data_IF_411890185509
#
_entry.id   IF_411890185509
#
_cell.length_a   1.000
_cell.length_b   1.000
_cell.length_c   1.000
_cell.angle_alpha   90.00
_cell.angle_beta   90.00
_cell.angle_gamma   90.00
#
_symmetry.space_group_name_H-M   'P 1'
#
loop_
_entity.id
_entity.type
_entity.pdbx_description
1 polymer ?
#
# COMPACT_ATOMS: atom_id res chain seq x y z
N UNK A 1 -17.56 30.12 -70.84
CA UNK A 1 -16.40 29.90 -69.50
C UNK A 1 -17.33 30.42 -68.20
N UNK A 2 -17.66 29.62 -67.43
CA UNK A 2 -18.20 29.79 -66.20
C UNK A 2 -17.52 29.01 -64.99
N UNK A 3 -16.74 29.73 -64.38
CA UNK A 3 -16.13 29.74 -63.19
C UNK A 3 -16.64 29.06 -61.93
N UNK A 4 -16.63 27.53 -61.53
CA UNK A 4 -17.54 26.75 -60.15
C UNK A 4 -16.43 27.63 -59.28
N UNK A 5 -16.53 28.18 -58.18
CA UNK A 5 -15.81 28.47 -56.88
C UNK A 5 -16.24 27.21 -55.98
N UNK A 6 -15.40 26.36 -55.91
CA UNK A 6 -15.64 24.97 -54.62
C UNK A 6 -15.27 25.27 -53.62
N UNK A 7 -16.23 25.78 -52.61
CA UNK A 7 -16.16 26.04 -50.76
C UNK A 7 -15.41 24.53 -50.22
N UNK A 8 -14.19 24.94 -49.65
CA UNK A 8 -13.78 23.82 -48.88
C UNK A 8 -14.34 23.62 -47.40
N UNK A 9 -15.45 23.08 -46.83
CA UNK A 9 -15.75 23.03 -45.50
C UNK A 9 -14.89 22.03 -45.19
N UNK A 10 -14.09 22.82 -44.30
CA UNK A 10 -12.70 21.91 -43.21
C UNK A 10 -14.01 21.66 -41.85
N UNK A 11 -15.00 20.44 -41.73
CA UNK A 11 -15.19 20.29 -40.18
C UNK A 11 -14.19 20.04 -39.48
N UNK A 12 -13.88 21.01 -38.78
CA UNK A 12 -13.00 21.08 -37.43
C UNK A 12 -13.53 20.26 -36.47
N UNK A 13 -13.34 18.77 -36.29
CA UNK A 13 -13.85 17.55 -35.31
C UNK A 13 -12.95 18.48 -33.97
N UNK A 14 -13.57 18.74 -32.53
CA UNK A 14 -12.98 18.90 -31.74
C UNK A 14 -12.47 17.74 -31.34
N UNK A 15 -10.77 17.63 -31.08
CA UNK A 15 -10.27 16.64 -30.54
C UNK A 15 -9.91 16.98 -29.30
N UNK A 16 -10.97 17.15 -28.46
CA UNK A 16 -10.71 16.95 -27.17
C UNK A 16 -10.30 15.70 -26.80
N UNK A 17 -9.18 15.45 -26.93
CA UNK A 17 -7.63 14.52 -26.14
C UNK A 17 -7.55 15.62 -24.63
N UNK A 18 -8.62 15.69 -23.69
CA UNK A 18 -8.15 16.29 -22.17
C UNK A 18 -7.08 15.28 -21.94
N UNK A 19 -5.79 15.36 -22.39
CA UNK A 19 -4.73 14.55 -21.50
C UNK A 19 -5.18 14.94 -20.13
N UNK A 20 -6.17 14.47 -19.29
CA UNK A 20 -5.99 14.86 -17.60
C UNK A 20 -4.38 14.09 -17.07
N UNK A 21 -3.24 15.30 -16.30
CA UNK A 21 -2.55 14.67 -15.75
C UNK A 21 -3.20 14.00 -14.91
N UNK A 22 -2.21 12.63 -14.25
CA UNK A 22 -2.58 11.36 -13.43
C UNK A 22 -3.01 12.18 -11.70
N UNK A 23 -2.11 12.44 -11.70
CA UNK A 23 -2.05 13.30 -10.34
C UNK A 23 -3.38 14.33 -10.14
N UNK A 24 -3.78 14.70 -11.23
CA UNK A 24 -4.90 15.68 -11.56
C UNK A 24 -6.69 14.41 -11.32
N UNK A 25 -6.37 13.39 -11.50
CA UNK A 25 -7.53 12.80 -11.86
C UNK A 25 -7.21 12.06 -10.33
N UNK A 26 -5.90 11.23 -9.82
CA UNK A 26 -6.31 11.31 -8.75
C UNK A 26 -6.76 11.87 -7.10
N UNK A 27 -6.34 13.31 -7.66
CA UNK A 27 -6.73 13.81 -6.71
C UNK A 27 -8.08 14.71 -6.41
N UNK A 28 -8.67 14.57 -7.32
CA UNK A 28 -10.03 15.14 -7.59
C UNK A 28 -10.83 13.49 -7.97
N UNK A 29 -10.86 12.58 -7.46
CA UNK A 29 -11.43 11.35 -7.45
C UNK A 29 -12.10 11.27 -6.46
N UNK A 30 -13.62 10.91 -6.73
CA UNK A 30 -14.56 11.06 -5.46
C UNK A 30 -14.73 9.20 -5.18
N UNK A 31 -14.16 9.69 -3.38
CA UNK A 31 -14.11 8.45 -2.51
C UNK A 31 -14.61 7.80 -1.71
N UNK A 32 -15.14 6.41 -1.91
CA UNK A 32 -16.42 6.12 -1.16
C UNK A 32 -15.36 6.04 0.26
N UNK A 33 -16.11 6.79 1.18
CA UNK A 33 -15.69 6.94 2.70
C UNK A 33 -16.91 6.23 3.28
N UNK A 34 -15.80 5.46 4.46
CA UNK A 34 -16.35 4.95 5.57
C UNK A 34 -15.86 5.36 6.94
N UNK A 35 -16.61 5.95 7.90
CA UNK A 35 -15.71 6.43 9.18
C UNK A 35 -15.65 4.52 9.84
N UNK A 36 -14.38 4.25 10.47
CA UNK A 36 -14.63 2.81 10.84
C UNK A 36 -14.64 3.17 12.58
N UNK A 37 -13.88 4.29 13.09
CA UNK A 37 -14.15 4.88 14.65
C UNK A 37 -13.66 6.37 14.23
N UNK A 38 -13.75 6.48 15.81
CA UNK A 38 -13.56 8.30 15.72
C UNK A 38 -12.13 8.55 15.74
N UNK A 39 -11.36 8.81 14.26
CA UNK A 39 -10.06 8.78 14.14
C UNK A 39 -9.56 7.80 13.04
N UNK A 40 -9.84 6.67 12.55
CA UNK A 40 -10.34 6.17 11.67
C UNK A 40 -11.02 6.09 10.58
N UNK A 41 -10.56 6.43 9.38
CA UNK A 41 -11.87 6.14 8.16
C UNK A 41 -10.56 5.27 7.16
N UNK A 42 -12.26 4.57 6.10
CA UNK A 42 -11.40 3.61 5.29
C UNK A 42 -12.11 4.69 3.91
N UNK A 43 -11.32 4.93 3.13
CA UNK A 43 -11.34 4.92 1.36
C UNK A 43 -11.43 4.16 0.79
N UNK A 44 -12.43 4.16 -0.71
CA UNK A 44 -11.83 3.05 -1.64
C UNK A 44 -12.62 3.67 -3.11
N UNK A 45 -11.81 3.58 -4.06
CA UNK A 45 -12.27 3.92 -5.00
C UNK A 45 -11.73 2.77 -6.75
N UNK A 46 -12.70 2.84 -7.37
CA UNK A 46 -11.81 2.46 -9.06
C UNK A 46 -11.87 3.28 -10.11
N UNK A 47 -10.62 3.67 -10.18
CA UNK A 47 -9.75 4.55 -11.18
C UNK A 47 -10.17 3.72 -12.64
N UNK A 48 -11.46 4.68 -13.49
CA UNK A 48 -11.41 3.96 -15.10
C UNK A 48 -10.07 4.09 -15.66
N UNK A 49 -9.22 4.69 -15.26
CA UNK A 49 -7.84 5.39 -15.78
C UNK A 49 -7.25 6.26 -15.00
N UNK A 50 -5.87 5.45 -14.39
CA UNK A 50 -5.11 5.70 -13.81
C UNK A 50 -4.06 5.26 -14.10
N UNK A 51 -2.50 6.21 -14.68
CA UNK A 51 -1.67 5.62 -15.29
C UNK A 51 -1.80 4.48 -16.98
N UNK A 52 -2.88 5.06 -17.79
CA UNK A 52 -3.64 4.81 -18.65
C UNK A 52 -4.00 3.20 -18.51
N UNK A 53 -4.44 2.91 -16.71
CA UNK A 53 -5.14 1.87 -16.68
C UNK A 53 -6.32 1.37 -15.35
N UNK A 54 -7.07 0.48 -15.74
CA UNK A 54 -7.94 0.80 -14.47
C UNK A 54 -7.13 0.45 -13.23
N UNK A 55 -7.23 0.65 -12.20
CA UNK A 55 -6.66 0.85 -10.92
C UNK A 55 -7.77 0.79 -9.50
N UNK A 56 -7.59 0.15 -8.65
CA UNK A 56 -8.30 -0.39 -7.29
C UNK A 56 -7.79 -0.14 -6.40
N UNK A 57 -8.19 1.22 -5.29
CA UNK A 57 -7.10 1.34 -4.31
C UNK A 57 -8.18 1.79 -3.25
N UNK A 58 -7.73 0.93 -2.21
CA UNK A 58 -8.01 1.09 -0.45
C UNK A 58 -7.15 1.80 0.52
N UNK A 59 -7.53 2.70 1.16
CA UNK A 59 -6.61 3.57 1.62
C UNK A 59 -7.63 3.86 2.75
N UNK A 60 -6.50 3.45 4.20
CA UNK A 60 -6.85 3.56 5.51
C UNK A 60 -6.83 4.90 6.44
N UNK A 61 -6.97 5.63 6.94
CA UNK A 61 -6.37 7.01 7.44
C UNK A 61 -6.53 6.81 9.18
N UNK A 62 -5.27 6.65 10.05
CA UNK A 62 -5.46 6.80 10.63
C UNK A 62 -4.83 7.87 11.98
N UNK A 63 -5.85 8.84 12.63
CA UNK A 63 -5.09 9.62 13.59
C UNK A 63 -4.16 8.75 14.77
N UNK A 64 -2.98 9.34 14.66
CA UNK A 64 -2.15 8.70 15.51
C UNK A 64 -2.04 9.31 17.05
N UNK A 65 -2.64 10.54 17.07
CA UNK A 65 -2.95 11.29 18.13
C UNK A 65 -4.05 10.01 19.29
N UNK A 66 -4.77 9.53 18.33
CA UNK A 66 -6.04 8.59 19.20
C UNK A 66 -5.57 6.78 18.99
N UNK A 67 -4.48 6.11 18.12
CA UNK A 67 -4.18 5.34 17.70
C UNK A 67 -2.94 4.86 18.20
N UNK A 68 -2.33 5.37 18.68
CA UNK A 68 -0.26 5.49 18.78
C UNK A 68 -0.46 3.99 19.49
N UNK A 69 -0.98 3.96 20.45
CA UNK A 69 -0.87 2.98 21.46
C UNK A 69 -1.88 1.69 21.40
N UNK A 70 -2.66 1.81 20.10
CA UNK A 70 -3.33 0.66 19.61
C UNK A 70 -2.55 0.57 18.27
N UNK A 71 -1.46 0.83 17.79
CA UNK A 71 -0.91 0.40 16.74
C UNK A 71 -0.39 -1.22 17.21
N UNK A 72 0.05 -2.04 16.51
CA UNK A 72 0.69 -3.14 16.62
C UNK A 72 1.25 -3.76 15.35
N UNK A 73 1.87 -4.94 15.59
CA UNK A 73 2.57 -5.90 15.14
C UNK A 73 2.42 -7.42 14.89
N UNK A 74 2.03 -8.06 14.16
CA UNK A 74 2.18 -9.60 14.42
C UNK A 74 2.94 -10.18 13.62
N UNK A 75 3.95 -11.35 13.95
CA UNK A 75 4.77 -11.60 13.27
C UNK A 75 5.20 -13.69 13.67
N UNK A 76 5.34 -14.48 12.19
CA UNK A 76 4.86 -15.69 12.78
C UNK A 76 6.62 -15.86 12.36
N UNK A 77 7.12 -16.16 13.18
CA UNK A 77 9.08 -16.62 13.26
C UNK A 77 9.45 -17.64 12.09
N UNK A 78 8.03 -18.80 11.89
CA UNK A 78 8.76 -19.98 11.06
C UNK A 78 7.19 -20.76 10.49
N UNK A 79 6.10 -19.82 10.26
CA UNK A 79 4.83 -20.10 9.52
C UNK A 79 4.15 -18.85 8.96
N UNK A 80 3.42 -19.06 8.36
CA UNK A 80 2.73 -18.35 7.84
C UNK A 80 1.27 -18.75 7.76
N UNK A 81 0.20 -17.26 7.71
CA UNK A 81 -1.25 -17.54 8.07
C UNK A 81 -1.99 -15.95 7.19
N UNK A 82 -3.23 -15.92 6.63
CA UNK A 82 -3.74 -15.62 6.06
C UNK A 82 -3.92 -14.17 7.06
N UNK A 83 -3.65 -12.80 5.92
CA UNK A 83 -3.61 -11.29 6.93
C UNK A 83 -5.34 -11.23 7.74
N UNK A 84 -6.37 -12.07 7.01
CA UNK A 84 -7.76 -12.08 7.84
C UNK A 84 -7.64 -12.78 9.53
N UNK A 85 -7.44 -13.73 9.11
CA UNK A 85 -6.90 -14.64 10.49
C UNK A 85 -5.98 -13.82 11.23
N UNK A 86 -4.97 -13.52 11.09
CA UNK A 86 -4.16 -12.86 12.21
C UNK A 86 -4.58 -11.54 12.30
N UNK A 87 -4.82 -10.75 12.02
CA UNK A 87 -6.07 -9.81 11.75
C UNK A 87 -7.54 -9.92 13.11
N UNK A 88 -7.98 -11.30 13.08
CA UNK A 88 -9.11 -11.05 13.72
C UNK A 88 -8.35 -12.37 15.14
N UNK A 89 -7.22 -12.37 15.31
CA UNK A 89 -6.52 -13.14 16.48
C UNK A 89 -5.95 -12.00 17.11
N UNK A 90 -5.62 -10.95 16.31
CA UNK A 90 -5.09 -9.77 16.97
C UNK A 90 -5.80 -8.62 17.39
N UNK A 91 -7.31 -8.71 17.06
CA UNK A 91 -8.52 -8.14 17.57
C UNK A 91 -8.37 -6.65 16.76
N UNK A 92 -7.86 -6.70 15.50
CA UNK A 92 -7.63 -5.57 14.94
C UNK A 92 -8.82 -4.64 14.42
N UNK A 93 -9.22 -3.20 14.72
CA UNK A 93 -10.18 -2.78 13.76
C UNK A 93 -9.55 -2.74 11.81
N UNK A 94 -8.36 -2.17 12.33
CA UNK A 94 -7.42 -2.37 10.41
C UNK A 94 -6.60 -3.05 10.90
N UNK A 95 -6.17 -3.92 9.40
CA UNK A 95 -4.64 -4.36 9.56
C UNK A 95 -4.72 -4.20 8.14
N UNK A 96 -3.17 -5.00 7.59
CA UNK A 96 -2.52 -4.99 6.24
C UNK A 96 -1.17 -5.91 6.59
N UNK A 97 -1.10 -6.86 5.33
CA UNK A 97 0.41 -7.56 4.97
C UNK A 97 1.56 -6.58 5.59
N UNK A 98 2.20 -7.32 5.94
CA UNK A 98 3.37 -6.60 6.23
C UNK A 98 4.61 -6.77 5.23
N UNK A 99 6.33 -7.22 5.80
CA UNK A 99 7.23 -6.86 5.18
C UNK A 99 7.37 -8.79 4.52
N UNK A 100 8.58 -8.39 3.37
CA UNK A 100 8.87 -9.94 3.17
C UNK A 100 9.14 -11.58 3.59
N UNK A 101 8.70 -12.32 3.22
CA UNK A 101 8.91 -13.81 3.57
C UNK A 101 9.64 -14.63 3.24
N UNK A 102 9.86 -15.72 3.85
CA UNK A 102 10.05 -17.28 3.00
C UNK A 102 8.77 -17.96 2.67
N UNK A 103 8.32 -18.10 1.71
CA UNK A 103 7.57 -18.56 0.82
C UNK A 103 7.19 -20.07 0.88
N UNK A 104 8.19 -20.82 1.38
CA UNK A 104 8.72 -22.35 1.41
C UNK A 104 8.37 -22.27 3.20
N UNK A 105 8.94 -22.31 4.10
CA UNK A 105 9.43 -21.99 5.57
C UNK A 105 8.74 -21.01 6.25
N UNK A 106 7.89 -19.90 5.48
CA UNK A 106 7.76 -18.98 6.68
C UNK A 106 8.71 -18.38 7.84
N UNK A 107 8.32 -17.22 8.11
CA UNK A 107 9.19 -16.28 8.59
C UNK A 107 10.10 -15.16 7.62
N UNK A 108 10.22 -13.68 8.44
CA UNK A 108 9.91 -12.71 7.73
C UNK A 108 11.93 -13.01 7.22
N UNK A 109 12.06 -12.57 5.68
CA UNK A 109 13.61 -12.40 5.73
C UNK A 109 14.59 -11.62 5.87
N UNK A 110 13.80 -10.57 6.39
CA UNK A 110 14.25 -8.98 6.77
C UNK A 110 13.56 -9.13 8.43
N UNK A 111 14.60 -8.07 9.19
CA UNK A 111 14.37 -8.09 9.98
C UNK A 111 13.17 -7.83 10.97
N UNK A 112 12.88 -8.15 11.57
CA UNK A 112 11.29 -8.00 12.45
C UNK A 112 11.71 -8.28 14.21
N UNK A 113 11.55 -6.91 14.46
CA UNK A 113 10.95 -6.99 16.23
C UNK A 113 9.70 -6.65 16.40
N UNK A 114 9.38 -7.25 17.84
CA UNK A 114 7.97 -6.86 18.17
C UNK A 114 7.76 -7.20 19.44
N UNK A 115 7.92 -5.70 20.19
CA UNK A 115 7.71 -5.38 21.95
C UNK A 115 9.14 -6.11 22.54
N UNK A 116 10.23 -5.53 21.81
CA UNK A 116 11.44 -5.71 22.04
C UNK A 116 12.04 -7.07 22.18
N UNK A 117 11.04 -7.86 21.18
CA UNK A 117 11.66 -9.50 20.92
C UNK A 117 12.05 -9.38 19.37
N UNK A 118 13.08 -9.99 19.03
CA UNK A 118 13.66 -10.35 17.70
C UNK A 118 12.86 -11.46 17.20
N UNK A 119 12.18 -11.39 16.30
CA UNK A 119 10.85 -12.59 16.02
C UNK A 119 11.70 -13.11 14.61
N UNK A 120 12.55 -12.42 13.52
CA UNK A 120 12.99 -12.88 12.19
C UNK A 120 14.51 -11.88 12.54
N UNK A 121 15.61 -12.55 12.21
CA UNK A 121 16.52 -11.30 11.80
C UNK A 121 16.48 -11.10 10.39
N UNK A 122 17.50 -10.60 9.92
CA UNK A 122 18.24 -10.28 8.39
C UNK A 122 18.78 -11.66 7.85
N UNK A 123 18.57 -12.15 6.93
CA UNK A 123 18.82 -13.62 6.64
C UNK A 123 19.92 -13.37 5.70
N UNK A 124 19.76 -12.58 4.77
CA UNK A 124 20.49 -12.07 3.44
C UNK A 124 20.32 -10.66 2.98
N UNK A 125 21.12 -9.35 2.99
CA UNK A 125 21.01 -8.12 2.66
C UNK A 125 20.27 -7.83 1.12
N UNK A 126 19.52 -7.09 1.55
CA UNK A 126 18.34 -6.93 -0.12
C UNK A 126 18.74 -5.54 -0.13
N UNK A 127 18.37 -4.92 -1.81
CA UNK A 127 18.00 -3.91 -2.01
C UNK A 127 16.57 -3.27 -1.92
N UNK A 128 16.24 -4.62 -1.78
CA UNK A 128 14.57 -4.52 -1.68
C UNK A 128 14.21 -3.81 -0.51
N UNK A 129 15.10 -3.89 0.72
CA UNK A 129 14.64 -3.78 2.31
C UNK A 129 16.07 -2.89 2.94
N UNK A 130 15.44 -1.93 2.77
CA UNK A 130 15.97 -0.46 2.90
C UNK A 130 14.95 0.49 3.95
N UNK A 131 14.30 0.03 4.43
CA UNK A 131 13.49 1.08 5.44
C UNK A 131 12.42 0.34 6.30
N UNK A 132 13.13 1.08 7.40
CA UNK A 132 12.17 0.55 8.84
C UNK A 132 10.81 1.49 9.39
N UNK A 133 10.08 0.28 9.44
CA UNK A 133 8.73 1.14 10.28
C UNK A 133 8.96 0.87 11.69
N UNK A 134 8.93 2.10 12.59
CA UNK A 134 9.41 1.78 13.57
C UNK A 134 8.67 2.46 14.94
N UNK A 135 8.00 1.97 15.88
CA UNK A 135 7.02 2.66 16.92
C UNK A 135 6.94 2.01 18.03
N UNK A 136 6.46 2.88 19.18
CA UNK A 136 6.35 2.93 20.46
C UNK A 136 4.90 3.06 20.51
N UNK A 137 4.68 3.43 22.21
CA UNK A 137 3.78 3.97 22.09
C UNK A 137 2.99 5.35 22.51
N UNK A 138 4.34 6.16 21.85
CA UNK A 138 4.33 7.72 21.30
C UNK A 138 4.48 8.40 20.33
N UNK A 139 5.09 7.82 19.38
CA UNK A 139 5.87 8.13 18.07
C UNK A 139 5.84 6.52 17.56
N UNK A 140 6.01 7.42 16.12
CA UNK A 140 5.91 6.48 14.97
C UNK A 140 6.73 6.64 13.75
N UNK A 141 7.70 5.95 13.37
CA UNK A 141 8.63 7.09 12.29
C UNK A 141 8.97 5.45 11.15
N UNK A 142 8.83 6.33 10.04
CA UNK A 142 9.60 5.39 8.54
C UNK A 142 10.77 6.09 8.10
N UNK A 143 11.70 5.28 8.27
CA UNK A 143 13.38 5.88 7.83
C UNK A 143 14.42 5.08 7.41
N UNK A 144 15.21 5.34 6.86
CA UNK A 144 16.34 4.33 6.54
C UNK A 144 17.44 3.88 7.65
N UNK A 145 17.59 4.57 8.47
CA UNK A 145 18.45 5.09 9.47
C UNK A 145 18.11 3.50 10.14
N UNK A 146 19.15 2.84 10.42
CA UNK A 146 18.87 1.44 11.30
C UNK A 146 19.24 1.49 12.58
N UNK A 147 19.70 2.25 13.13
CA UNK A 147 19.87 3.27 14.83
C UNK A 147 19.04 3.06 15.30
N UNK A 148 17.29 2.99 14.87
CA UNK A 148 15.90 3.02 14.98
C UNK A 148 15.78 1.73 16.06
N UNK A 149 16.85 0.58 15.40
CA UNK A 149 16.71 -1.13 16.26
C UNK A 149 16.53 -0.85 17.14
N UNK A 150 17.57 -0.18 18.04
CA UNK A 150 17.69 0.34 19.22
C UNK A 150 17.06 0.84 20.19
N UNK A 151 16.13 1.52 19.15
CA UNK A 151 15.16 2.88 19.96
C UNK A 151 14.03 2.30 20.18
N UNK A 152 13.36 1.88 19.35
CA UNK A 152 11.94 1.38 19.46
C UNK A 152 11.84 -0.31 19.98
N UNK A 153 10.39 -0.41 20.19
CA UNK A 153 10.25 -1.58 20.83
C UNK A 153 9.60 -2.16 19.69
N UNK A 154 9.23 -1.39 18.46
CA UNK A 154 8.48 -2.67 17.63
C UNK A 154 9.30 -1.87 16.70
N UNK A 155 9.95 -2.72 15.33
CA UNK A 155 10.48 -2.25 14.01
C UNK A 155 10.42 -3.34 13.05
N UNK A 156 10.46 -3.30 11.95
CA UNK A 156 10.31 -3.91 10.94
C UNK A 156 10.46 -3.16 9.92
N UNK A 157 11.92 -3.68 9.21
CA UNK A 157 12.56 -3.54 7.80
C UNK A 157 11.44 -4.53 6.35
N UNK A 158 11.20 -3.62 5.72
CA UNK A 158 11.16 -3.76 4.72
C UNK A 158 11.42 -2.37 3.73
N UNK A 159 10.76 -2.40 2.56
CA UNK A 159 10.77 -1.52 1.20
C UNK A 159 10.49 -1.59 -0.33
N UNK A 160 11.14 -0.75 -0.74
CA UNK A 160 12.00 0.32 -0.80
C UNK A 160 11.38 1.62 0.12
N UNK A 161 12.12 2.33 0.52
CA UNK A 161 11.39 3.90 1.10
C UNK A 161 11.41 4.72 -0.41
N UNK A 162 10.19 5.08 -0.20
CA UNK A 162 9.54 5.85 -1.02
C UNK A 162 9.97 7.12 -1.24
N UNK A 163 9.57 7.90 -0.19
CA UNK A 163 9.14 9.25 0.14
C UNK A 163 9.80 9.26 1.67
N UNK A 164 10.36 10.47 1.76
CA UNK A 164 11.49 11.12 2.58
C UNK A 164 11.20 12.45 2.91
N UNK A 165 10.99 12.73 4.12
CA UNK A 165 10.79 14.19 4.23
C UNK A 165 10.26 14.75 3.02
N UNK A 166 9.05 14.43 2.69
CA UNK A 166 8.46 14.67 1.06
C UNK A 166 9.36 14.98 -0.17
N UNK A 167 10.99 14.11 -0.19
CA UNK A 167 11.16 13.93 -1.01
C UNK A 167 11.02 12.79 -1.66
N UNK A 168 10.87 12.40 -3.33
CA UNK A 168 10.72 11.16 -3.86
C UNK A 168 12.06 10.62 -3.97
N UNK A 169 12.69 9.44 -3.44
CA UNK A 169 13.56 8.77 -3.69
C UNK A 169 13.76 8.33 -4.72
N UNK A 170 15.09 8.00 -5.29
CA UNK A 170 15.40 7.11 -6.62
C UNK A 170 15.32 5.66 -6.76
N UNK A 171 14.57 5.11 -7.41
CA UNK A 171 14.48 3.52 -7.27
C UNK A 171 15.43 3.10 -8.62
N UNK A 172 16.11 2.35 -8.39
CA UNK A 172 17.10 1.55 -9.25
C UNK A 172 15.99 0.50 -10.41
N UNK A 173 16.43 0.64 -11.73
CA UNK A 173 16.06 0.16 -12.69
C UNK A 173 15.77 -1.88 -12.48
N UNK A 174 14.69 -2.44 -12.31
CA UNK A 174 14.53 -3.85 -11.65
C UNK A 174 13.18 -3.71 -12.20
N UNK A 175 13.08 -5.38 -12.72
CA UNK A 175 11.31 -5.71 -12.85
C UNK A 175 10.63 -5.59 -11.46
N UNK A 176 11.32 -5.53 -10.46
CA UNK A 176 10.21 -5.31 -9.16
C UNK A 176 10.27 -3.65 -9.24
N UNK A 177 10.84 -2.81 -9.21
CA UNK A 177 10.78 -1.49 -9.09
C UNK A 177 9.70 -0.88 -10.50
N UNK A 178 10.18 -1.60 -11.83
CA UNK A 178 9.47 -1.18 -12.95
C UNK A 178 7.96 -2.06 -13.33
N UNK A 179 8.11 -2.69 -13.24
CA UNK A 179 6.48 -4.10 -13.34
C UNK A 179 5.55 -3.40 -12.76
N UNK A 180 4.35 -3.53 -13.51
CA UNK A 180 3.23 -3.31 -12.12
C UNK A 180 2.77 -4.80 -11.21
N UNK A 181 2.16 -4.10 -10.22
CA UNK A 181 2.15 -5.31 -9.46
C UNK A 181 0.75 -4.98 -8.57
N UNK A 182 -0.05 -5.85 -7.61
CA UNK A 182 -0.55 -5.30 -6.17
C UNK A 182 0.13 -4.57 -5.56
N UNK A 183 0.60 -3.78 -4.70
CA UNK A 183 0.96 -3.52 -4.22
C UNK A 183 0.15 -2.76 -2.51
N UNK A 184 1.39 -3.26 -1.57
CA UNK A 184 0.67 -2.45 -0.44
C UNK A 184 2.05 -1.72 0.20
N UNK A 185 1.36 -0.57 0.91
CA UNK A 185 1.99 0.31 1.14
C UNK A 185 2.13 1.32 2.57
N UNK A 186 2.69 1.55 3.22
CA UNK A 186 2.07 2.56 4.81
C UNK A 186 3.23 4.42 4.33
N UNK A 187 2.33 5.13 4.62
CA UNK A 187 3.14 6.12 4.70
C UNK A 187 2.50 7.11 6.12
N UNK A 188 3.06 8.49 6.15
CA UNK A 188 3.24 9.08 7.52
C UNK A 188 2.36 10.52 6.46
N UNK A 189 1.17 10.76 7.13
CA UNK A 189 0.30 12.62 6.56
C UNK A 189 0.34 13.09 7.43
N UNK A 190 0.95 14.48 8.17
CA UNK A 190 0.73 14.92 9.04
C UNK A 190 1.36 13.89 10.45
N UNK A 191 -0.09 13.68 11.40
CA UNK A 191 -0.41 13.10 12.27
C UNK A 191 -1.15 11.64 12.02
N UNK A 192 -0.99 11.55 10.92
CA UNK A 192 -1.92 10.11 10.23
C UNK A 192 -0.81 9.10 9.77
N UNK A 193 -1.35 7.87 10.38
CA UNK A 193 -0.64 6.73 9.68
C UNK A 193 -1.63 6.33 8.39
N UNK A 194 -0.62 6.39 7.21
CA UNK A 194 -1.71 5.33 6.37
C UNK A 194 -1.69 4.16 6.41
N UNK A 195 -2.13 3.35 5.69
CA UNK A 195 -2.22 2.05 5.21
C UNK A 195 -3.64 1.82 3.50
N UNK A 196 -2.18 1.48 2.95
CA UNK A 196 -2.52 2.02 1.35
C UNK A 196 -2.76 0.49 0.77
N UNK A 197 -3.32 -0.02 0.06
CA UNK A 197 -3.31 -1.22 -1.05
C UNK A 197 -3.57 -0.65 -2.40
N UNK A 198 -3.37 -1.27 -3.34
CA UNK A 198 -3.33 -0.77 -4.82
C UNK A 198 -3.76 -2.81 -5.22
N UNK A 199 -4.87 -3.19 -5.96
CA UNK A 199 -4.95 -4.49 -6.73
C UNK A 199 -4.11 -4.50 -7.78
N UNK A 200 -4.09 -5.52 -8.49
CA UNK A 200 -3.49 -5.84 -9.38
C UNK A 200 -3.33 -6.95 -9.86
N UNK A 201 -2.83 -7.35 -11.73
CA UNK A 201 -2.79 -8.97 -12.04
C UNK A 201 -3.98 -9.03 -12.96
N UNK A 202 -5.36 -8.03 -12.96
CA UNK A 202 -6.53 -8.14 -13.21
C UNK A 202 -6.90 -7.08 -14.68
N UNK A 203 -8.10 -7.42 -15.22
CA UNK A 203 -8.64 -6.58 -16.08
C UNK A 203 -8.83 -4.85 -15.34
N UNK A 204 -9.61 -5.31 -14.24
CA UNK A 204 -10.28 -4.47 -13.20
C UNK A 204 -9.47 -3.68 -12.32
N UNK A 205 -7.97 -3.95 -11.92
CA UNK A 205 -6.67 -3.52 -11.50
C UNK A 205 -5.29 -4.08 -12.34
N UNK A 206 -5.23 -3.71 -12.64
CA UNK A 206 -3.87 -3.58 -13.22
C UNK A 206 -2.38 -3.79 -12.16
N UNK A 207 -2.67 -2.95 -11.48
CA UNK A 207 -1.66 -2.72 -10.79
C UNK A 207 -0.80 -1.41 -11.03
N UNK A 208 0.61 -1.37 -9.71
CA UNK A 208 0.86 -0.23 -10.01
C UNK A 208 2.71 -0.98 -10.18
N UNK A 209 3.95 0.04 -10.69
CA UNK A 209 4.99 -0.19 -10.29
C UNK A 209 5.01 1.01 -9.08
N UNK A 210 6.39 0.97 -8.61
CA UNK A 210 6.92 1.61 -7.29
C UNK A 210 6.89 2.60 -7.87
N UNK A 211 7.43 3.37 -8.90
CA UNK A 211 7.43 4.94 -9.16
C UNK A 211 6.06 5.44 -9.26
N UNK A 212 5.14 4.93 -9.57
CA UNK A 212 3.21 5.26 -9.85
C UNK A 212 3.03 5.10 -8.61
N UNK A 213 3.18 4.03 -7.69
CA UNK A 213 3.19 4.07 -5.84
C UNK A 213 3.04 5.07 -5.22
N UNK A 214 4.94 5.46 -5.89
CA UNK A 214 5.71 6.65 -5.01
C UNK A 214 4.76 7.76 -5.32
N UNK A 215 4.17 8.02 -6.81
CA UNK A 215 3.41 8.96 -7.24
C UNK A 215 2.13 9.17 -6.74
N UNK A 216 1.28 7.80 -6.24
CA UNK A 216 -0.06 7.93 -5.86
C UNK A 216 0.63 8.18 -4.08
N UNK A 217 1.27 7.81 -3.49
CA UNK A 217 1.72 8.06 -2.02
C UNK A 217 1.89 10.00 -1.85
N UNK A 218 2.59 9.86 -3.06
CA UNK A 218 2.74 11.81 -2.68
C UNK A 218 1.71 12.86 -3.00
N UNK A 219 1.11 12.26 -4.05
CA UNK A 219 -0.30 12.90 -4.28
C UNK A 219 -1.43 12.80 -3.30
N UNK A 220 -1.30 12.07 -2.62
CA UNK A 220 -2.47 11.83 -1.56
C UNK A 220 -1.18 12.43 -0.14
N UNK A 221 -0.29 13.08 0.19
CA UNK A 221 0.44 13.77 0.92
C UNK A 221 0.98 13.21 2.01
N UNK A 222 1.46 12.29 1.60
CA UNK A 222 2.78 11.34 2.71
C UNK A 222 3.97 12.20 2.35
N UNK A 223 4.65 12.73 3.78
CA UNK A 223 6.07 13.08 3.89
C UNK A 223 7.12 12.17 4.41
N UNK A 224 6.48 10.82 4.53
CA UNK A 224 7.17 9.42 4.48
C UNK A 224 6.20 8.63 3.93
N UNK A 225 7.08 7.65 3.24
CA UNK A 225 5.66 6.44 2.49
C UNK A 225 7.54 5.29 2.04
N UNK A 226 6.32 3.99 2.37
CA UNK A 226 7.78 2.51 1.88
C UNK A 226 6.84 1.86 1.74
N UNK A 227 7.65 0.90 1.10
CA UNK A 227 6.80 -0.06 0.05
C UNK A 227 6.93 -1.31 1.07
N UNK A 228 6.06 -2.28 0.92
CA UNK A 228 5.71 -3.24 1.63
C UNK A 228 5.72 -4.50 0.98
N UNK A 229 5.62 -5.60 0.90
CA UNK A 229 5.36 -6.94 0.52
C UNK A 229 4.09 -6.81 -0.28
N UNK A 230 4.19 -7.22 -1.40
CA UNK A 230 2.97 -6.86 -2.78
C UNK A 230 2.73 -7.96 -3.04
N UNK A 231 2.00 -7.91 -4.80
CA UNK A 231 1.55 -9.24 -5.18
C UNK A 231 0.01 -10.22 -4.56
N UNK A 232 0.51 -11.41 -4.57
CA UNK A 232 -0.45 -12.39 -3.93
C UNK A 232 -0.71 -12.04 -2.55
N UNK A 233 0.57 -11.34 -1.56
CA UNK A 233 0.32 -10.80 -0.60
C UNK A 233 -0.45 -9.75 0.13
N UNK A 234 -1.03 -8.76 -1.23
CA UNK A 234 -1.58 -7.57 -1.13
C UNK A 234 -2.97 -7.77 -0.41
N UNK A 235 -3.43 -7.27 0.98
CA UNK A 235 -4.49 -7.89 1.57
C UNK A 235 -4.57 -6.52 2.64
N UNK A 236 -6.31 -6.22 2.60
CA UNK A 236 -6.34 -4.82 3.72
C UNK A 236 -7.28 -5.84 4.37
N UNK A 237 -7.91 -5.69 5.67
CA UNK A 237 -8.59 -6.17 6.30
C UNK A 237 -8.82 -4.96 7.25
N UNK A 238 -10.85 -4.99 7.35
CA UNK A 238 -11.21 -4.10 8.17
C UNK A 238 -12.74 -5.37 8.74
N UNK A 239 -12.63 -4.48 10.05
CA UNK A 239 -13.20 -5.25 11.31
C UNK A 239 -15.06 -5.25 10.84
N UNK A 240 -15.43 -6.23 10.84
CA UNK A 240 -17.19 -6.02 10.76
C UNK A 240 -17.31 -5.80 9.06
N UNK A 241 -16.32 -6.16 8.57
CA UNK A 241 -16.51 -5.93 6.26
C UNK A 241 -17.03 -7.40 6.20
N UNK A 242 -17.72 -7.86 4.68
CA UNK A 242 -18.21 -8.60 4.35
C UNK A 242 -16.64 -9.58 3.90
N UNK A 243 -16.48 -10.96 3.49
CA UNK A 243 -15.61 -11.54 2.93
C UNK A 243 -14.00 -11.64 3.99
N UNK A 244 -14.81 -11.91 5.77
CA UNK A 244 -14.25 -11.84 7.14
C UNK A 244 -13.33 -10.88 7.02
N UNK A 245 -13.79 -9.58 6.53
CA UNK A 245 -13.13 -8.32 6.65
C UNK A 245 -12.14 -8.27 5.42
N UNK A 246 -12.19 -8.85 4.72
CA UNK A 246 -11.17 -8.49 3.13
C UNK A 246 -11.80 -7.39 2.35
N UNK A 247 -11.11 -6.18 2.04
CA UNK A 247 -12.26 -5.52 1.11
C UNK A 247 -11.28 -4.93 -0.25
N UNK A 248 -9.93 -5.64 -0.18
CA UNK A 248 -9.27 -5.50 -0.88
C UNK A 248 -9.70 -6.66 -2.32
N UNK A 249 -9.18 -6.91 -3.47
CA UNK A 249 -9.09 -8.29 -4.41
C UNK A 249 -7.94 -8.85 -4.08
N UNK A 250 -7.44 -9.53 -3.40
CA UNK A 250 -6.39 -10.47 -3.26
C UNK A 250 -5.83 -11.21 -4.67
N UNK A 251 -4.58 -11.57 -5.13
CA UNK A 251 -4.16 -11.48 -6.71
C UNK A 251 -4.03 -13.51 -6.41
N UNK A 252 -3.76 -14.31 -5.18
CA UNK A 252 -3.14 -15.15 -5.23
C UNK A 252 -3.71 -16.45 -6.10
N UNK A 253 -5.14 -16.44 -5.65
CA UNK A 253 -6.08 -17.12 -6.51
C UNK A 253 -6.30 -17.07 -7.96
N UNK A 254 -5.45 -16.22 -8.50
CA UNK A 254 -5.85 -15.78 -9.81
C UNK A 254 -6.99 -15.39 -10.28
N UNK A 255 -8.49 -15.43 -9.86
CA UNK A 255 -9.71 -15.00 -9.65
C UNK A 255 -9.37 -13.23 -9.01
N UNK A 256 -10.95 -12.58 -9.74
CA UNK A 256 -11.29 -11.26 -9.37
C UNK A 256 -12.11 -11.26 -8.17
N UNK A 257 -12.07 -11.44 -7.05
CA UNK A 257 -12.55 -11.96 -5.76
C UNK A 257 -11.89 -11.45 -4.74
N UNK A 258 -12.72 -11.88 -3.15
CA UNK A 258 -12.28 -11.41 -1.95
C UNK A 258 -11.49 -12.97 -1.89
N UNK A 259 -11.29 -13.48 -2.10
CA UNK A 259 -11.09 -15.06 -1.39
C UNK A 259 -9.12 -15.28 -1.93
N UNK A 260 -8.79 -14.31 -2.49
CA UNK A 260 -7.37 -14.89 -3.01
C UNK A 260 -6.28 -14.48 -2.58
N UNK A 261 -6.72 -14.28 -0.72
CA UNK A 261 -5.28 -14.34 0.02
C UNK A 261 -4.54 -15.07 0.45
N UNK A 262 -3.42 -14.36 -0.22
CA UNK A 262 -2.33 -15.66 0.40
C UNK A 262 -1.73 -15.49 1.81
N UNK A 263 -1.21 -16.71 2.32
CA UNK A 263 -1.12 -16.60 3.80
C UNK A 263 0.65 -16.10 3.67
N UNK A 264 0.59 -14.94 5.04
CA UNK A 264 1.80 -14.33 5.08
C UNK A 264 2.29 -14.50 6.36
N UNK A 265 3.73 -14.08 6.55
CA UNK A 265 4.48 -13.98 7.98
C UNK A 265 4.01 -13.33 9.04
N UNK A 266 3.63 -12.34 8.47
CA UNK A 266 3.67 -10.73 9.03
C UNK A 266 2.64 -9.99 8.77
N UNK A 267 1.77 -9.19 9.61
CA UNK A 267 0.85 -7.72 9.32
C UNK A 267 1.39 -6.73 10.56
N UNK A 268 0.66 -5.92 10.43
CA UNK A 268 0.44 -4.34 10.51
C UNK A 268 -1.03 -3.97 11.18
N UNK A 269 -0.88 -3.28 12.41
CA UNK A 269 -2.78 -3.35 12.55
C UNK A 269 -2.70 -2.41 13.73
N UNK A 270 -4.19 -2.02 13.76
CA UNK A 270 -4.67 -1.31 14.88
C UNK A 270 -5.66 -2.09 15.56
N UNK A 271 -5.24 -1.96 16.87
CA UNK A 271 -6.59 -2.30 17.08
C UNK A 271 -7.83 -1.24 17.58
N UNK A 272 -9.31 -1.84 17.45
CA UNK A 272 -10.31 -0.81 18.33
C UNK A 272 -9.94 0.36 19.54
#
# INVERSE_FOLDING_TARGET
>A
MKKITAFLFVLLFPVLAYCQADSLTFVQQQWQTQKLSKGVIWKSTAFASLFNSQQIINIVEIDLKKYQKKLGMKALPNSRERTSTLSQEAQALAAINGGFFDMKNGGAVDFIKVNNQIINPTLSKSARANAYFAFDNKRTKIVRDSATIAVYPNVMLAGPMLIEHSNILSLSKNAFNDNRHPRTAIGIKDNKLIFMTVDGRRSQSQGVSLHELTDIMRWYGCQHAMNLDGGGSTAMYILGQPFQGIVNYPSDNQKFDHEGERKVSNIIYIKK
#
